data_IF_557439115094
#
_entry.id   IF_557439115094
#
_cell.length_a   1.000
_cell.length_b   1.000
_cell.length_c   1.000
_cell.angle_alpha   90.00
_cell.angle_beta   90.00
_cell.angle_gamma   90.00
#
_symmetry.space_group_name_H-M   'P 1'
#
loop_
_entity.id
_entity.type
_entity.pdbx_description
1 polymer ?
#
# COMPACT_ATOMS: atom_id res chain seq x y z
N UNK A 1 -50.09 -54.34 13.36
CA UNK A 1 -51.50 -53.33 13.36
C UNK A 1 -51.17 -51.89 13.15
N UNK A 2 -50.65 -51.67 11.72
CA UNK A 2 -51.77 -50.84 10.56
C UNK A 2 -52.71 -49.98 11.07
N UNK A 3 -53.12 -48.66 9.90
CA UNK A 3 -54.12 -47.65 10.28
C UNK A 3 -52.89 -46.22 10.43
N UNK A 4 -53.29 -45.48 9.53
CA UNK A 4 -53.64 -45.35 8.07
C UNK A 4 -53.95 -44.02 8.20
N UNK A 5 -53.63 -43.24 6.80
CA UNK A 5 -53.82 -41.77 5.93
C UNK A 5 -55.62 -41.64 6.43
N UNK A 6 -55.98 -40.33 5.88
CA UNK A 6 -56.73 -40.17 4.99
C UNK A 6 -56.37 -38.84 4.54
N UNK A 7 -57.14 -38.80 3.09
CA UNK A 7 -57.10 -37.57 2.41
C UNK A 7 -58.02 -36.49 2.90
N UNK A 8 -57.87 -35.22 2.54
CA UNK A 8 -58.67 -34.44 1.53
C UNK A 8 -58.04 -32.64 1.86
N UNK A 9 -58.17 -32.10 0.76
CA UNK A 9 -58.66 -31.33 -0.30
C UNK A 9 -59.52 -30.71 0.60
N UNK A 10 -59.51 -29.11 0.64
CA UNK A 10 -60.06 -27.72 0.53
C UNK A 10 -59.89 -26.56 0.29
N UNK A 11 -60.03 -26.41 -0.83
CA UNK A 11 -59.40 -24.89 -1.75
C UNK A 11 -60.29 -23.50 -0.82
N UNK A 12 -59.89 -22.57 -0.83
CA UNK A 12 -60.44 -21.57 0.13
C UNK A 12 -59.53 -20.39 -0.80
N UNK A 13 -59.86 -19.53 -1.81
CA UNK A 13 -59.42 -18.53 -2.16
C UNK A 13 -60.31 -17.56 -1.75
N UNK A 14 -59.36 -16.41 -1.15
CA UNK A 14 -59.85 -15.29 -0.46
C UNK A 14 -59.20 -14.04 -1.63
N UNK A 15 -60.27 -13.48 -2.17
CA UNK A 15 -59.92 -12.63 -2.92
C UNK A 15 -59.47 -11.22 -2.49
N UNK A 16 -57.89 -10.86 -3.06
CA UNK A 16 -57.61 -9.22 -2.46
C UNK A 16 -57.81 -8.45 -3.84
N UNK A 17 -58.29 -7.39 -4.16
CA UNK A 17 -58.48 -6.65 -4.82
C UNK A 17 -56.96 -5.52 -5.46
N UNK A 18 -57.21 -5.25 -6.80
CA UNK A 18 -55.91 -5.06 -7.22
C UNK A 18 -56.03 -3.44 -6.86
N UNK A 19 -54.14 -2.96 -6.35
CA UNK A 19 -53.85 -1.96 -6.17
C UNK A 19 -53.23 -1.69 -7.43
N UNK A 20 -53.07 -0.81 -8.21
CA UNK A 20 -52.61 -0.19 -9.39
C UNK A 20 -51.52 0.92 -9.35
N UNK A 21 -50.77 0.75 -10.50
CA UNK A 21 -49.83 0.77 -10.72
C UNK A 21 -49.47 2.74 -10.35
N UNK A 22 -48.03 2.26 -9.96
CA UNK A 22 -47.23 3.56 -9.54
C UNK A 22 -45.66 3.11 -9.62
N UNK A 23 -44.61 3.87 -9.88
CA UNK A 23 -43.52 3.56 -10.79
C UNK A 23 -42.38 2.93 -10.57
N UNK A 24 -41.78 1.80 -11.70
CA UNK A 24 -40.79 1.09 -10.87
C UNK A 24 -39.22 2.66 -10.66
N UNK A 25 -39.27 2.45 -9.64
CA UNK A 25 -38.40 3.27 -9.04
C UNK A 25 -37.43 2.19 -8.00
N UNK A 26 -36.57 1.94 -7.55
CA UNK A 26 -35.68 1.98 -6.37
C UNK A 26 -35.04 0.50 -6.15
N UNK A 27 -33.50 0.74 -5.60
CA UNK A 27 -32.31 -0.27 -5.44
C UNK A 27 -31.63 -0.76 -6.62
N UNK A 28 -30.46 -0.65 -7.04
CA UNK A 28 -29.35 -0.94 -7.48
C UNK A 28 -28.34 -0.37 -7.04
N UNK A 29 -27.06 -1.23 -6.60
CA UNK A 29 -25.74 -0.65 -6.51
C UNK A 29 -25.79 -0.32 -4.74
N UNK A 30 -24.94 -1.33 -4.12
CA UNK A 30 -24.49 -1.05 -3.16
C UNK A 30 -23.09 -2.36 -3.28
N UNK A 31 -22.15 -2.16 -2.65
CA UNK A 31 -20.86 -3.09 -2.07
C UNK A 31 -19.97 -3.28 -3.39
N UNK A 32 -18.82 -3.37 -3.33
CA UNK A 32 -17.57 -3.02 -2.32
C UNK A 32 -16.11 -4.05 -2.83
N UNK A 33 -15.22 -3.00 -2.71
CA UNK A 33 -14.03 -3.59 -2.85
C UNK A 33 -13.70 -3.29 -1.57
N UNK A 34 -12.35 -4.54 -1.47
CA UNK A 34 -11.89 -5.09 0.08
C UNK A 34 -10.99 -3.79 0.26
N UNK A 35 -10.99 -3.13 0.89
CA UNK A 35 -9.70 -2.85 1.81
C UNK A 35 -10.48 -3.49 2.98
N UNK A 36 -10.10 -4.34 3.55
CA UNK A 36 -10.79 -4.85 5.31
C UNK A 36 -10.35 -3.60 6.09
N UNK A 37 -11.26 -2.54 6.58
CA UNK A 37 -11.94 -1.86 7.31
C UNK A 37 -13.51 -2.08 8.12
N UNK A 38 -13.09 -2.88 9.24
CA UNK A 38 -14.25 -2.87 9.97
C UNK A 38 -14.55 -1.49 10.40
N UNK A 39 -16.06 -1.10 10.18
CA UNK A 39 -16.61 -0.27 10.57
C UNK A 39 -17.12 -0.99 12.08
N UNK A 40 -16.91 -0.27 13.53
CA UNK A 40 -17.97 -0.47 14.27
C UNK A 40 -17.11 0.89 15.77
N UNK A 41 -18.02 2.33 16.32
CA UNK A 41 -19.25 2.28 16.27
C UNK A 41 -19.01 3.56 17.03
N UNK A 42 -19.59 4.79 16.86
CA UNK A 42 -20.29 5.82 17.08
C UNK A 42 -21.16 5.38 18.24
N UNK A 43 -20.57 6.10 19.75
CA UNK A 43 -21.43 5.82 20.52
C UNK A 43 -21.71 7.62 21.31
N UNK A 44 -22.68 8.22 20.96
CA UNK A 44 -22.71 9.56 21.37
C UNK A 44 -22.66 9.28 23.08
N UNK A 45 -21.62 10.30 23.82
CA UNK A 45 -21.73 10.94 24.81
C UNK A 45 -22.53 12.30 25.00
N UNK A 46 -23.36 12.39 25.68
CA UNK A 46 -24.08 13.77 26.11
C UNK A 46 -23.42 14.43 27.08
N UNK A 47 -22.77 15.45 26.57
CA UNK A 47 -22.27 16.43 28.11
C UNK A 47 -22.68 18.14 27.14
N UNK A 48 -23.33 18.96 27.15
CA UNK A 48 -23.66 19.66 28.45
C UNK A 48 -22.59 20.46 28.62
N UNK A 49 -23.05 21.54 28.21
CA UNK A 49 -21.77 22.61 28.21
C UNK A 49 -21.94 24.13 27.06
N UNK A 50 -22.84 24.72 27.94
CA UNK A 50 -23.18 26.71 27.76
C UNK A 50 -22.55 27.15 26.72
N UNK A 51 -23.55 28.10 25.46
CA UNK A 51 -22.68 29.18 24.70
C UNK A 51 -22.55 30.27 25.36
N UNK A 52 -21.00 30.93 24.90
CA UNK A 52 -21.06 32.04 24.84
C UNK A 52 -20.71 32.15 23.74
N UNK A 53 -21.29 34.23 23.71
CA UNK A 53 -21.52 34.97 22.14
C UNK A 53 -20.76 36.04 22.59
N UNK A 54 -19.95 36.60 20.90
CA UNK A 54 -19.25 37.74 21.02
C UNK A 54 -18.11 38.01 21.44
N UNK A 55 -17.12 38.75 20.49
CA UNK A 55 -17.85 39.80 19.58
C UNK A 55 -16.54 40.18 18.69
N UNK A 56 -16.25 41.13 17.44
CA UNK A 56 -15.66 41.47 16.90
C UNK A 56 -14.87 42.24 17.48
N UNK A 57 -13.25 42.30 16.70
CA UNK A 57 -13.02 43.61 16.64
C UNK A 57 -12.13 43.93 15.15
N UNK A 58 -12.74 44.91 14.61
CA UNK A 58 -11.48 45.29 13.07
C UNK A 58 -10.33 46.00 13.78
N UNK A 59 -9.65 45.99 12.93
CA UNK A 59 -8.62 47.10 12.24
C UNK A 59 -7.38 47.60 12.64
N UNK A 60 -6.72 47.93 11.15
CA UNK A 60 -5.64 48.50 10.61
C UNK A 60 -4.01 48.71 10.79
N UNK A 61 -3.23 49.00 9.71
CA UNK A 61 -2.37 49.33 9.59
C UNK A 61 -0.79 49.06 9.50
N UNK A 62 0.17 48.55 8.24
CA UNK A 62 0.58 49.73 7.37
C UNK A 62 2.08 49.68 7.04
N UNK A 63 2.33 48.74 6.18
CA UNK A 63 3.35 49.64 5.35
C UNK A 63 4.76 49.98 5.21
N UNK A 64 5.17 49.55 4.05
CA UNK A 64 6.67 50.59 4.10
C UNK A 64 8.13 50.22 4.41
N UNK A 65 9.17 50.04 3.79
CA UNK A 65 9.78 49.73 2.52
C UNK A 65 11.28 49.85 2.86
N UNK A 66 11.74 49.28 1.30
CA UNK A 66 13.18 49.79 1.27
C UNK A 66 14.17 48.60 0.87
N UNK A 67 14.90 48.92 -0.59
CA UNK A 67 15.91 47.90 -1.57
C UNK A 67 17.41 48.36 -0.71
N UNK A 68 18.05 47.56 -0.80
CA UNK A 68 19.21 48.21 -2.02
C UNK A 68 20.41 47.42 -2.01
N UNK A 69 21.07 46.77 -3.17
CA UNK A 69 22.60 46.58 -3.55
C UNK A 69 23.55 46.12 -2.97
N UNK A 70 24.26 45.69 -4.21
CA UNK A 70 25.90 45.96 -3.94
C UNK A 70 26.64 44.15 -3.90
N UNK A 71 26.52 43.29 -4.71
CA UNK A 71 27.67 43.49 -6.09
C UNK A 71 29.44 42.85 -5.62
N UNK A 72 29.75 42.19 -6.41
CA UNK A 72 31.03 42.23 -7.13
C UNK A 72 32.01 41.15 -6.34
N UNK A 73 33.13 40.96 -6.92
CA UNK A 73 34.11 39.57 -6.61
C UNK A 73 34.63 38.27 -7.51
N UNK A 74 35.24 38.63 -8.36
CA UNK A 74 35.91 37.41 -9.17
C UNK A 74 36.85 36.72 -8.55
N UNK A 75 37.68 35.79 -9.17
CA UNK A 75 38.90 35.11 -9.54
C UNK A 75 39.36 34.31 -8.27
N UNK A 76 40.06 32.86 -9.05
CA UNK A 76 40.98 32.76 -9.97
C UNK A 76 41.81 31.05 -9.83
N UNK A 77 41.95 30.10 -10.30
CA UNK A 77 42.78 29.44 -10.90
C UNK A 77 43.71 28.94 -9.65
N UNK A 78 43.57 27.37 -9.84
CA UNK A 78 44.52 26.78 -10.33
C UNK A 78 45.76 25.99 -9.64
N UNK A 79 45.88 24.21 -9.57
CA UNK A 79 46.87 24.42 -8.62
C UNK A 79 46.92 22.10 -8.34
N UNK A 80 47.08 21.50 -9.49
CA UNK A 80 47.60 20.28 -9.51
C UNK A 80 48.77 19.75 -8.45
N UNK A 81 49.36 18.91 -8.31
CA UNK A 81 50.36 18.17 -7.46
C UNK A 81 49.24 17.44 -6.34
N UNK A 82 50.04 15.74 -6.35
CA UNK A 82 50.90 14.74 -7.01
C UNK A 82 50.56 13.42 -6.42
N UNK A 83 50.64 12.56 -6.98
CA UNK A 83 51.09 11.21 -6.30
C UNK A 83 51.22 10.93 -5.21
N UNK A 84 51.11 10.08 -4.51
CA UNK A 84 51.84 8.36 -4.16
C UNK A 84 50.42 7.78 -2.51
N UNK A 85 50.78 6.36 -3.37
CA UNK A 85 50.82 4.84 -2.05
C UNK A 85 50.79 5.47 -0.42
N UNK A 86 50.12 4.92 -0.32
CA UNK A 86 50.55 4.10 1.47
C UNK A 86 49.54 3.40 2.17
N UNK A 87 49.34 2.05 1.82
CA UNK A 87 48.89 1.08 2.89
C UNK A 87 49.53 1.95 4.25
N UNK A 88 48.80 1.39 5.74
CA UNK A 88 48.88 0.49 6.29
C UNK A 88 48.24 0.55 8.11
N UNK A 89 47.67 -0.43 8.18
CA UNK A 89 46.84 -0.64 9.68
C UNK A 89 47.17 -0.36 10.81
N UNK A 90 46.60 0.02 11.56
CA UNK A 90 46.22 -0.28 13.10
C UNK A 90 45.96 0.45 14.62
N UNK A 91 44.70 -0.25 15.10
CA UNK A 91 44.31 -0.20 16.30
C UNK A 91 43.51 0.76 16.81
N UNK A 92 42.77 0.05 18.03
CA UNK A 92 41.09 0.08 18.23
C UNK A 92 41.33 1.18 19.88
N UNK A 93 40.46 1.92 20.23
CA UNK A 93 40.26 1.78 21.72
C UNK A 93 38.14 2.37 21.76
N UNK A 94 37.53 1.60 21.99
CA UNK A 94 36.19 1.80 23.37
C UNK A 94 35.71 3.39 22.83
N UNK A 95 34.65 3.28 22.94
CA UNK A 95 33.57 4.19 23.18
C UNK A 95 32.05 4.10 22.77
N UNK A 96 31.30 3.02 24.08
CA UNK A 96 29.23 3.21 23.87
C UNK A 96 28.73 4.53 23.75
N UNK A 97 28.04 4.54 22.71
CA UNK A 97 26.79 4.95 22.66
C UNK A 97 25.71 4.71 21.53
N UNK A 98 24.56 3.87 21.77
CA UNK A 98 23.75 2.73 21.50
C UNK A 98 23.07 3.82 20.07
N UNK A 99 23.36 3.06 18.53
CA UNK A 99 22.71 2.64 17.52
C UNK A 99 22.98 1.82 16.81
N UNK A 100 22.49 1.30 15.81
CA UNK A 100 23.23 -0.20 15.70
C UNK A 100 23.15 0.51 14.21
N UNK A 101 24.31 0.70 13.63
CA UNK A 101 24.47 1.17 12.08
C UNK A 101 24.70 -0.33 11.40
N UNK A 102 23.83 0.01 9.76
CA UNK A 102 23.99 -1.05 8.81
C UNK A 102 24.76 -1.10 7.79
N UNK A 103 24.99 -1.93 7.54
CA UNK A 103 26.33 -2.64 6.85
C UNK A 103 26.06 -2.57 5.27
N UNK A 104 26.85 -1.63 4.28
CA UNK A 104 26.68 -1.96 2.85
C UNK A 104 27.05 -3.37 2.13
N UNK A 105 26.28 -3.66 1.39
CA UNK A 105 26.76 -5.21 1.00
C UNK A 105 26.90 -4.92 -0.38
N UNK A 106 28.43 -5.19 -0.61
CA UNK A 106 28.48 -5.56 -2.34
C UNK A 106 28.51 -6.98 -3.35
N UNK A 107 27.23 -6.94 -3.98
CA UNK A 107 26.96 -7.68 -5.29
C UNK A 107 26.36 -7.63 -6.60
N UNK A 108 26.37 -7.23 -7.76
CA UNK A 108 25.97 -7.56 -8.66
C UNK A 108 24.96 -6.64 -9.43
N UNK A 109 25.01 -6.44 -10.54
CA UNK A 109 24.11 -5.76 -11.80
C UNK A 109 22.52 -6.23 -10.93
N UNK A 110 21.73 -5.57 -10.04
CA UNK A 110 20.52 -6.15 -9.76
C UNK A 110 19.78 -4.56 -10.06
N UNK A 111 19.00 -4.24 -9.91
CA UNK A 111 17.69 -2.84 -9.61
C UNK A 111 18.28 -1.97 -8.60
N UNK A 112 18.95 -2.34 -7.47
CA UNK A 112 20.12 -1.48 -6.38
C UNK A 112 21.04 -0.93 -7.11
N UNK A 113 21.50 -1.73 -8.23
CA UNK A 113 22.19 -0.50 -8.87
C UNK A 113 21.94 1.05 -8.84
N UNK A 114 20.60 1.23 -8.89
CA UNK A 114 19.84 2.37 -8.52
C UNK A 114 19.73 2.98 -7.51
N UNK A 115 19.44 2.27 -6.41
CA UNK A 115 19.40 2.43 -5.05
C UNK A 115 20.28 1.96 -4.22
N UNK A 116 20.96 2.94 -3.20
CA UNK A 116 21.92 2.52 -2.26
C UNK A 116 21.31 1.78 -1.12
N UNK A 117 21.38 0.33 -0.58
CA UNK A 117 20.78 -0.80 0.52
C UNK A 117 21.10 -0.70 1.33
N UNK A 118 20.65 -0.51 2.19
CA UNK A 118 21.24 -0.13 4.22
C UNK A 118 20.59 -1.87 5.08
N UNK A 119 20.95 -2.75 4.98
CA UNK A 119 20.44 -3.49 5.78
C UNK A 119 20.49 -3.77 7.08
N UNK A 120 19.30 -3.77 8.22
CA UNK A 120 19.54 -3.73 9.58
C UNK A 120 19.97 -5.26 10.21
N UNK A 121 20.67 -5.35 11.14
CA UNK A 121 21.07 -6.61 11.78
C UNK A 121 19.58 -6.94 12.81
N UNK A 122 18.99 -8.54 12.70
CA UNK A 122 17.75 -8.63 13.02
C UNK A 122 17.66 -8.08 14.46
N UNK A 123 16.82 -7.76 14.76
CA UNK A 123 16.12 -6.90 15.91
C UNK A 123 14.83 -7.53 16.65
N UNK A 124 14.50 -7.64 17.99
CA UNK A 124 13.79 -8.18 18.58
C UNK A 124 12.89 -7.08 19.39
N UNK A 125 11.60 -7.11 19.35
CA UNK A 125 10.95 -6.31 19.55
C UNK A 125 10.83 -6.36 21.25
N UNK A 126 10.59 -5.54 21.99
CA UNK A 126 10.12 -5.83 23.77
C UNK A 126 8.63 -5.92 23.42
N UNK A 127 8.25 -6.16 25.12
CA UNK A 127 7.01 -6.51 25.67
C UNK A 127 6.01 -5.53 25.64
N UNK A 128 6.09 -4.43 24.71
CA UNK A 128 5.54 -3.03 24.24
C UNK A 128 5.16 -3.33 23.06
N UNK A 129 5.81 -4.31 22.14
CA UNK A 129 6.03 -4.13 20.93
C UNK A 129 6.88 -3.69 19.83
N UNK A 130 7.73 -3.26 20.44
CA UNK A 130 8.69 -1.81 19.91
C UNK A 130 9.72 -2.30 19.98
N UNK A 131 10.83 -2.28 18.84
CA UNK A 131 11.92 -2.17 18.22
C UNK A 131 13.04 -1.24 19.27
N UNK A 132 14.00 -1.64 19.39
CA UNK A 132 15.20 -0.19 19.81
C UNK A 132 14.93 0.91 18.81
N UNK A 133 15.12 2.34 18.84
CA UNK A 133 15.78 2.81 17.64
C UNK A 133 16.62 2.52 16.60
N UNK A 134 16.51 2.70 15.76
CA UNK A 134 17.21 2.35 14.53
C UNK A 134 17.54 3.60 13.89
N UNK A 135 18.65 3.27 13.18
CA UNK A 135 19.11 4.47 12.49
C UNK A 135 19.66 4.56 10.97
N UNK A 136 19.42 5.77 10.13
CA UNK A 136 20.27 5.34 8.63
C UNK A 136 20.56 6.74 8.09
N UNK A 137 21.64 7.11 7.33
CA UNK A 137 21.75 7.99 6.83
C UNK A 137 21.33 7.91 5.60
N UNK A 138 20.69 9.27 5.31
CA UNK A 138 20.00 9.56 3.62
C UNK A 138 20.92 10.48 2.82
N UNK A 139 21.76 10.34 1.85
CA UNK A 139 22.43 11.27 1.43
C UNK A 139 21.34 12.49 0.73
N UNK A 140 22.78 13.88 0.49
CA UNK A 140 22.24 14.91 -0.74
C UNK A 140 21.36 14.95 -1.59
N UNK A 141 21.79 13.50 -2.43
CA UNK A 141 21.33 13.51 -3.94
C UNK A 141 19.79 12.69 -3.85
N UNK A 142 19.28 12.12 -2.27
CA UNK A 142 18.52 11.13 -2.29
C UNK A 142 17.33 11.76 -2.70
N UNK A 143 16.39 11.06 -3.65
CA UNK A 143 14.97 11.76 -4.28
C UNK A 143 13.72 11.11 -3.66
N UNK A 144 14.02 9.70 -2.95
CA UNK A 144 13.15 8.97 -2.13
C UNK A 144 13.85 7.63 -1.15
N UNK A 145 13.05 6.88 -0.32
CA UNK A 145 13.57 5.65 0.15
C UNK A 145 12.39 5.13 0.49
N UNK A 146 12.76 3.66 0.49
CA UNK A 146 11.53 2.66 1.10
C UNK A 146 12.03 2.37 1.95
N UNK A 147 11.15 1.68 3.02
CA UNK A 147 12.05 0.97 4.26
C UNK A 147 11.00 -0.34 4.16
N UNK A 148 11.61 -1.28 4.05
CA UNK A 148 10.91 -2.86 4.37
C UNK A 148 11.10 -3.20 5.56
N UNK A 149 10.48 -4.03 6.46
CA UNK A 149 10.43 -4.80 7.54
C UNK A 149 9.42 -6.15 7.31
N UNK A 150 10.11 -7.11 7.98
CA UNK A 150 9.47 -8.60 7.92
C UNK A 150 10.08 -8.89 9.05
N UNK A 151 8.76 -9.89 9.69
CA UNK A 151 8.50 -10.69 10.91
C UNK A 151 8.86 -12.14 10.73
N UNK A 152 9.33 -12.61 11.93
CA UNK A 152 8.98 -13.70 11.69
C UNK A 152 7.85 -14.18 12.74
N UNK A 153 6.86 -15.11 11.76
CA UNK A 153 5.76 -15.82 12.12
C UNK A 153 4.64 -14.56 11.34
N UNK A 154 3.40 -15.14 11.82
CA UNK A 154 1.95 -14.44 11.04
C UNK A 154 1.78 -13.14 12.32
N UNK A 155 2.57 -12.20 11.92
CA UNK A 155 2.28 -11.11 13.09
C UNK A 155 1.89 -9.64 12.42
N UNK A 156 1.65 -9.16 12.97
CA UNK A 156 1.06 -7.35 12.43
C UNK A 156 2.27 -6.59 12.28
N UNK A 157 2.89 -6.03 11.50
CA UNK A 157 4.21 -5.04 11.95
C UNK A 157 3.68 -3.43 10.91
N UNK A 158 3.64 -2.69 11.65
CA UNK A 158 3.91 -1.40 11.53
C UNK A 158 5.04 -0.87 11.48
N UNK A 159 4.97 0.59 11.20
CA UNK A 159 6.30 1.85 11.71
C UNK A 159 5.98 1.82 13.03
N UNK A 160 6.60 1.82 13.96
CA UNK A 160 6.31 2.58 15.45
C UNK A 160 6.67 3.99 15.32
N UNK A 161 7.98 4.42 15.23
CA UNK A 161 8.04 6.11 14.62
C UNK A 161 8.96 6.09 13.45
N UNK A 162 8.73 7.15 12.45
CA UNK A 162 10.31 7.61 11.75
C UNK A 162 9.96 9.22 11.77
N UNK A 163 11.22 9.56 11.98
CA UNK A 163 11.43 11.14 12.56
C UNK A 163 12.84 11.71 10.83
N UNK A 164 12.73 12.43 10.64
CA UNK A 164 13.70 12.94 9.54
C UNK A 164 14.59 13.90 10.27
N UNK A 165 15.82 14.24 9.82
CA UNK A 165 17.29 15.06 10.38
C UNK A 165 16.83 16.26 11.09
N UNK A 166 16.01 16.89 11.17
CA UNK A 166 15.51 17.95 11.61
C UNK A 166 14.51 18.09 12.74
N UNK A 167 14.35 16.77 13.14
CA UNK A 167 13.61 16.72 14.46
C UNK A 167 11.94 16.62 14.26
N UNK A 168 11.26 16.21 12.55
CA UNK A 168 10.21 16.28 12.33
C UNK A 168 9.61 15.26 12.46
N UNK A 169 8.55 14.30 12.75
CA UNK A 169 8.29 13.19 12.82
C UNK A 169 7.17 13.36 11.52
N UNK A 170 7.71 12.45 10.71
CA UNK A 170 6.59 11.61 9.20
C UNK A 170 5.81 10.53 9.56
N UNK A 171 6.33 9.91 10.45
CA UNK A 171 4.83 8.63 11.81
C UNK A 171 5.79 9.05 12.74
N UNK A 172 4.49 10.05 14.15
CA UNK A 172 4.71 10.09 14.92
C UNK A 172 4.43 8.73 16.19
N UNK A 173 5.35 9.07 17.35
CA UNK A 173 5.06 7.83 18.27
C UNK A 173 3.85 7.64 18.62
N UNK A 174 3.73 6.33 19.13
CA UNK A 174 2.59 5.71 19.30
C UNK A 174 1.66 6.09 18.20
N UNK A 175 1.63 6.33 17.12
CA UNK A 175 -0.03 6.88 16.05
C UNK A 175 -0.95 5.91 15.94
N UNK A 176 -0.30 4.63 16.02
CA UNK A 176 -1.33 3.83 16.13
C UNK A 176 -2.13 3.40 17.20
N UNK A 177 -2.12 3.97 18.36
CA UNK A 177 -3.14 4.67 19.57
C UNK A 177 -4.27 5.86 19.12
N UNK A 178 -3.61 6.37 18.73
CA UNK A 178 -4.42 7.83 18.27
C UNK A 178 -5.88 7.52 18.14
N UNK A 179 -7.19 8.64 18.51
CA UNK A 179 -8.43 7.88 17.74
C UNK A 179 -8.33 8.72 16.72
N UNK A 180 -7.88 9.53 15.86
CA UNK A 180 -7.41 9.69 14.51
C UNK A 180 -7.15 8.81 13.53
N UNK A 181 -6.95 7.26 14.13
CA UNK A 181 -6.12 6.54 13.31
C UNK A 181 -7.04 5.01 13.07
N UNK A 182 -6.80 4.09 12.61
CA UNK A 182 -8.04 2.93 12.47
C UNK A 182 -6.68 2.01 13.26
N UNK A 183 -6.74 2.09 14.45
CA UNK A 183 -5.37 1.70 14.97
C UNK A 183 -4.00 0.97 14.08
N UNK A 184 -3.44 0.32 14.38
CA UNK A 184 -2.13 0.31 13.46
C UNK A 184 -2.50 -0.37 12.05
N UNK A 185 -3.91 -0.46 11.49
CA UNK A 185 -4.17 -0.35 10.34
C UNK A 185 -3.79 0.83 9.39
N UNK A 186 -4.24 1.91 9.69
CA UNK A 186 -3.65 3.50 8.64
C UNK A 186 -3.75 4.33 9.56
N UNK A 187 -2.56 5.10 9.43
CA UNK A 187 -2.22 6.47 10.06
C UNK A 187 -2.76 7.84 8.94
N UNK A 188 -4.16 7.83 9.55
CA UNK A 188 -4.25 9.11 8.40
C UNK A 188 -3.92 10.41 9.16
N UNK A 189 -3.36 10.71 10.50
CA UNK A 189 -2.55 11.62 10.93
C UNK A 189 -1.19 12.14 10.55
N UNK A 190 -0.58 10.86 9.90
CA UNK A 190 0.55 11.36 9.84
C UNK A 190 1.04 11.89 8.78
N UNK A 191 2.34 12.26 8.29
CA UNK A 191 2.77 13.53 7.48
C UNK A 191 2.88 12.47 5.86
N UNK A 192 3.27 11.31 6.46
CA UNK A 192 3.05 10.07 5.42
C UNK A 192 2.05 9.02 5.45
N UNK A 193 1.19 8.42 4.48
CA UNK A 193 -0.02 7.50 5.12
C UNK A 193 0.96 6.01 5.11
N UNK A 194 0.54 5.63 6.27
CA UNK A 194 1.04 4.59 6.87
C UNK A 194 -0.04 3.25 7.09
N UNK A 195 0.35 2.01 6.36
CA UNK A 195 -0.74 0.93 6.41
C UNK A 195 -0.05 -0.29 7.05
N UNK A 196 -0.49 -0.64 8.44
CA UNK A 196 0.49 -2.01 8.81
C UNK A 196 -0.15 -3.05 8.15
N UNK A 197 0.61 -4.11 8.54
CA UNK A 197 0.38 -5.38 7.19
C UNK A 197 1.09 -6.33 7.82
N UNK A 198 0.56 -7.63 7.84
CA UNK A 198 0.93 -8.99 8.22
C UNK A 198 2.33 -9.83 7.52
N UNK A 199 3.56 -9.68 8.53
CA UNK A 199 4.74 -10.87 8.69
C UNK A 199 5.43 -9.78 7.43
N UNK A 200 5.13 -9.19 6.72
CA UNK A 200 6.09 -7.74 5.64
C UNK A 200 5.27 -6.68 5.63
N UNK A 201 5.82 -5.60 5.84
CA UNK A 201 5.44 -3.93 5.29
C UNK A 201 6.19 -3.61 4.32
N UNK A 202 5.86 -2.59 3.54
CA UNK A 202 6.48 -1.71 2.87
C UNK A 202 6.27 -0.11 3.08
N UNK A 203 7.10 0.61 3.00
CA UNK A 203 7.05 1.91 3.57
C UNK A 203 7.60 3.22 2.66
N UNK A 204 7.32 3.46 1.15
CA UNK A 204 7.54 4.83 0.58
C UNK A 204 7.56 6.05 1.20
N UNK A 205 8.81 6.70 1.19
CA UNK A 205 8.73 8.02 1.47
C UNK A 205 9.57 9.07 0.25
N UNK A 206 9.06 10.14 -0.32
CA UNK A 206 7.45 10.49 0.50
C UNK A 206 6.84 9.79 -0.31
N UNK A 207 5.27 9.67 0.13
CA UNK A 207 3.99 9.11 -0.67
C UNK A 207 3.30 9.78 -0.64
N UNK A 208 3.40 11.73 -0.73
CA UNK A 208 2.85 12.74 -0.91
C UNK A 208 4.17 14.24 -1.78
N UNK A 209 2.76 14.99 -2.92
CA UNK A 209 4.23 15.89 -2.93
C UNK A 209 4.23 16.93 -2.34
N UNK A 210 3.43 16.84 -0.56
CA UNK A 210 3.46 17.67 0.00
C UNK A 210 4.87 17.35 1.23
N UNK A 211 5.56 16.37 0.70
CA UNK A 211 7.03 15.92 1.58
C UNK A 211 7.61 15.64 0.55
N UNK A 212 9.03 15.81 0.93
CA UNK A 212 10.69 15.91 0.77
C UNK A 212 11.23 14.89 1.25
N UNK A 213 12.08 14.23 0.58
CA UNK A 213 13.49 13.50 1.26
C UNK A 213 14.39 14.58 2.02
N UNK A 214 15.02 14.29 3.06
CA UNK A 214 15.72 15.40 3.84
C UNK A 214 16.73 14.55 4.13
N UNK A 215 18.17 15.15 3.37
CA UNK A 215 19.68 14.40 3.67
C UNK A 215 20.02 14.30 5.25
N UNK A 216 20.42 13.32 6.29
CA UNK A 216 21.28 13.48 7.27
C UNK A 216 20.42 11.86 7.54
N UNK A 217 20.64 12.01 9.05
CA UNK A 217 20.58 11.21 9.70
C UNK A 217 18.55 10.77 10.70
N UNK A 218 17.74 9.95 9.88
CA UNK A 218 16.75 9.39 10.02
C UNK A 218 17.10 8.39 11.48
N UNK A 219 15.59 8.70 12.11
CA UNK A 219 15.45 7.86 13.39
C UNK A 219 14.41 7.16 13.08
N UNK A 220 14.23 5.70 13.16
CA UNK A 220 13.06 4.32 13.40
C UNK A 220 13.03 3.88 14.26
N UNK A 221 11.68 2.87 13.96
CA UNK A 221 11.38 1.68 14.78
C UNK A 221 10.21 1.25 14.65
N UNK A 222 10.45 -0.26 14.74
CA UNK A 222 9.18 -1.09 14.30
C UNK A 222 7.96 -1.41 15.38
N UNK A 223 6.88 -1.66 15.05
CA UNK A 223 6.11 -1.82 15.87
C UNK A 223 5.33 -3.40 15.92
N UNK A 224 5.12 -4.16 16.50
CA UNK A 224 4.48 -5.55 16.24
C UNK A 224 3.52 -6.16 17.11
N UNK A 225 2.79 -6.52 16.58
CA UNK A 225 1.21 -6.68 17.47
C UNK A 225 0.53 -7.94 16.75
N UNK A 226 -0.32 -8.64 17.58
CA UNK A 226 -1.49 -8.95 16.87
C UNK A 226 -2.51 -8.67 17.23
N UNK A 227 -3.73 -8.68 16.53
CA UNK A 227 -5.22 -8.05 16.47
C UNK A 227 -6.10 -9.19 16.71
N UNK A 228 -6.67 -9.40 18.00
CA UNK A 228 -7.84 -10.26 18.07
C UNK A 228 -8.86 -9.80 17.88
N UNK A 229 -9.86 -10.05 17.16
CA UNK A 229 -11.57 -10.23 16.65
C UNK A 229 -11.91 -10.04 17.74
N UNK A 230 -12.44 -9.19 18.41
CA UNK A 230 -13.74 -9.50 19.58
C UNK A 230 -15.20 -10.44 18.75
N UNK A 231 -16.23 -9.94 19.66
CA UNK A 231 -17.42 -10.68 18.58
C UNK A 231 -17.89 -9.47 18.02
N UNK A 232 -18.64 -9.60 16.99
CA UNK A 232 -19.49 -8.37 16.09
C UNK A 232 -19.77 -7.20 16.97
N UNK A 233 -19.63 -7.05 17.86
CA UNK A 233 -20.39 -6.07 18.69
C UNK A 233 -18.69 -5.39 19.45
N UNK A 234 -17.82 -5.72 19.08
CA UNK A 234 -16.21 -5.38 20.02
C UNK A 234 -15.59 -5.10 19.28
N UNK A 235 -14.66 -4.08 19.51
CA UNK A 235 -14.19 -3.20 18.33
C UNK A 235 -12.68 -4.64 18.73
N UNK A 236 -11.56 -4.62 17.24
CA UNK A 236 -10.33 -5.33 17.70
C UNK A 236 -9.90 -4.95 18.60
N UNK A 237 -9.08 -6.06 19.27
CA UNK A 237 -8.28 -5.75 20.05
C UNK A 237 -6.60 -5.88 19.27
N UNK A 238 -5.95 -4.71 19.79
CA UNK A 238 -4.55 -4.91 19.21
C UNK A 238 -3.34 -5.14 20.35
N UNK A 239 -2.58 -6.76 20.27
CA UNK A 239 -2.50 -6.29 21.62
C UNK A 239 -0.42 -6.59 21.09
N UNK A 240 0.07 -5.68 21.57
CA UNK A 240 1.80 -5.61 21.31
C UNK A 240 2.01 -6.95 21.44
N UNK A 241 3.07 -7.47 20.57
CA UNK A 241 3.91 -8.72 20.98
C UNK A 241 5.70 -8.89 20.50
N UNK A 242 6.27 -9.46 21.33
CA UNK A 242 7.67 -9.99 20.80
C UNK A 242 7.53 -10.55 19.55
N UNK A 243 8.33 -10.49 18.73
CA UNK A 243 8.91 -10.65 17.31
C UNK A 243 10.33 -10.27 16.89
N UNK A 244 11.02 -11.09 15.99
CA UNK A 244 12.10 -10.98 15.34
C UNK A 244 11.60 -9.80 14.48
N UNK A 245 12.62 -8.64 14.20
CA UNK A 245 12.34 -7.72 13.14
C UNK A 245 13.81 -8.07 12.31
N UNK A 246 13.67 -8.42 10.51
CA UNK A 246 14.70 -7.95 9.77
C UNK A 246 14.11 -6.60 8.64
N UNK A 247 14.94 -5.55 8.82
CA UNK A 247 14.64 -4.50 8.30
C UNK A 247 15.83 -4.12 6.82
N UNK A 248 15.17 -3.63 5.95
CA UNK A 248 16.49 -3.18 4.76
C UNK A 248 15.82 -1.80 4.51
N UNK A 249 16.30 -0.69 4.36
CA UNK A 249 16.01 0.37 3.53
C UNK A 249 16.65 0.50 1.97
N UNK A 250 15.96 0.95 0.80
CA UNK A 250 16.49 1.13 -0.47
C UNK A 250 16.36 2.50 -0.61
N UNK A 251 17.14 3.72 -1.15
CA UNK A 251 17.15 4.62 -1.38
C UNK A 251 17.78 5.17 -2.51
N UNK A 252 17.05 5.62 -3.00
CA UNK A 252 16.56 6.20 -4.52
C UNK A 252 17.38 7.59 -4.58
N UNK A 253 18.75 7.06 -5.43
CA UNK A 253 19.23 8.74 -5.36
C UNK A 253 19.17 9.58 -7.21
N UNK A 254 18.86 10.61 -7.09
CA UNK A 254 18.91 11.48 -8.37
C UNK A 254 19.42 12.87 -8.41
N UNK A 255 20.52 13.87 -9.39
CA UNK A 255 20.77 15.49 -9.13
C UNK A 255 19.64 15.75 -9.91
N UNK A 256 18.67 15.32 -10.00
CA UNK A 256 17.63 15.98 -10.93
C UNK A 256 16.16 15.27 -10.74
N UNK A 257 16.05 14.89 -9.85
CA UNK A 257 14.73 14.11 -9.19
C UNK A 257 14.29 13.23 -10.02
N UNK A 258 13.66 12.61 -9.80
CA UNK A 258 12.63 11.28 -10.23
C UNK A 258 13.12 11.18 -11.54
N UNK A 259 13.43 10.73 -12.59
CA UNK A 259 13.71 10.29 -13.87
C UNK A 259 11.93 10.20 -14.57
N UNK A 260 12.01 11.55 -15.85
CA UNK A 260 10.39 11.44 -16.28
C UNK A 260 9.87 10.41 -17.36
N UNK A 261 10.81 9.33 -17.99
CA UNK A 261 10.93 8.23 -18.01
C UNK A 261 11.44 7.05 -17.26
N UNK A 262 10.61 6.20 -17.30
CA UNK A 262 10.67 5.02 -16.26
C UNK A 262 10.54 3.77 -16.44
N UNK A 263 10.71 2.17 -16.58
CA UNK A 263 10.56 1.30 -16.34
C UNK A 263 10.08 0.28 -15.73
N UNK A 264 8.64 -0.14 -15.70
CA UNK A 264 8.60 -1.37 -13.98
C UNK A 264 8.22 -2.84 -15.09
N UNK A 265 9.15 -3.15 -14.37
CA UNK A 265 9.15 -5.00 -15.20
C UNK A 265 8.05 -5.83 -14.18
N UNK A 266 7.40 -7.02 -15.11
CA UNK A 266 6.15 -7.48 -14.26
C UNK A 266 6.69 -9.08 -13.95
N UNK A 267 6.38 -9.95 -13.41
CA UNK A 267 6.21 -11.05 -13.05
C UNK A 267 5.33 -12.19 -13.21
N UNK A 268 4.46 -12.27 -14.14
CA UNK A 268 2.92 -13.16 -14.57
C UNK A 268 2.98 -14.31 -13.89
N UNK A 269 2.48 -14.67 -13.12
CA UNK A 269 2.18 -16.30 -12.80
C UNK A 269 0.92 -16.70 -12.42
N UNK A 270 0.95 -18.10 -13.26
CA UNK A 270 -0.16 -18.76 -13.74
C UNK A 270 -0.61 -19.69 -12.97
N UNK A 271 -1.99 -19.62 -11.97
CA UNK A 271 -2.03 -20.89 -11.81
C UNK A 271 -3.31 -22.12 -11.98
N UNK A 272 -3.17 -22.19 -13.37
CA UNK A 272 -4.02 -22.70 -14.49
C UNK A 272 -5.30 -22.01 -14.29
N UNK A 273 -5.62 -21.12 -13.58
CA UNK A 273 -6.90 -20.29 -14.04
C UNK A 273 -7.49 -19.71 -15.55
N UNK A 274 -8.75 -20.20 -15.36
CA UNK A 274 -9.04 -19.83 -17.06
C UNK A 274 -8.38 -20.12 -17.59
N UNK A 275 -7.65 -21.21 -17.63
CA UNK A 275 -7.42 -22.04 -18.75
C UNK A 275 -5.41 -21.65 -18.94
N UNK A 276 -5.03 -20.28 -18.56
CA UNK A 276 -4.06 -19.78 -18.58
C UNK A 276 -2.86 -20.68 -17.72
N UNK A 277 -1.37 -20.91 -18.72
CA UNK A 277 -0.48 -21.28 -18.49
C UNK A 277 0.92 -20.28 -19.00
N UNK A 278 1.84 -19.93 -18.22
CA UNK A 278 3.06 -19.47 -18.63
C UNK A 278 3.26 -19.56 -20.13
N UNK A 279 2.83 -20.81 -20.53
CA UNK A 279 3.53 -20.92 -22.10
C UNK A 279 2.22 -20.47 -23.10
N UNK A 280 0.49 -20.14 -22.77
CA UNK A 280 -0.22 -19.97 -23.43
C UNK A 280 -0.43 -18.21 -23.42
N UNK A 281 -0.21 -17.85 -22.15
CA UNK A 281 -0.33 -16.31 -22.02
C UNK A 281 0.07 -15.48 -22.50
N UNK A 282 1.24 -15.64 -23.50
CA UNK A 282 1.70 -14.63 -24.38
C UNK A 282 1.15 -14.26 -25.36
N UNK A 283 0.06 -15.38 -25.90
CA UNK A 283 -0.83 -14.95 -26.77
C UNK A 283 -2.09 -15.48 -26.70
N UNK A 284 -2.50 -15.89 -25.23
CA UNK A 284 -3.92 -14.90 -24.78
C UNK A 284 -4.86 -13.81 -24.96
N UNK A 285 -5.65 -13.86 -26.02
CA UNK A 285 -6.00 -12.33 -26.44
C UNK A 285 -6.40 -11.72 -25.22
N UNK A 286 -7.15 -12.23 -23.89
CA UNK A 286 -7.80 -11.69 -22.59
C UNK A 286 -5.99 -10.84 -21.67
N UNK A 287 -4.87 -11.76 -21.86
CA UNK A 287 -3.93 -11.07 -21.18
C UNK A 287 -3.08 -10.15 -21.97
N UNK A 288 -3.39 -10.18 -23.60
CA UNK A 288 -2.67 -9.12 -24.53
C UNK A 288 -3.58 -8.00 -24.49
N UNK A 289 -4.67 -8.37 -24.13
CA UNK A 289 -5.81 -6.80 -23.85
C UNK A 289 -5.19 -6.41 -22.50
N UNK A 290 -5.16 -6.91 -21.28
CA UNK A 290 -4.71 -6.59 -19.93
C UNK A 290 -3.49 -5.88 -20.06
N UNK A 291 -2.60 -6.43 -20.62
CA UNK A 291 -1.32 -6.02 -20.51
C UNK A 291 -0.99 -4.52 -21.03
N UNK A 292 -1.83 -4.34 -22.33
CA UNK A 292 -1.96 -3.05 -23.36
C UNK A 292 -2.67 -2.35 -22.44
N UNK A 293 -3.74 -2.43 -21.72
CA UNK A 293 -4.40 -1.57 -21.21
C UNK A 293 -3.22 -0.72 -19.69
N UNK A 294 -2.94 -1.89 -19.20
CA UNK A 294 -1.74 -1.43 -18.13
C UNK A 294 -1.34 -0.44 -19.06
N UNK A 295 -0.17 -1.15 -20.10
CA UNK A 295 0.78 -0.25 -20.69
C UNK A 295 0.50 1.29 -20.68
N UNK A 296 -1.24 1.11 -21.28
CA UNK A 296 -1.77 2.51 -21.64
C UNK A 296 -1.93 3.74 -19.99
N UNK A 297 -2.53 3.48 -19.34
CA UNK A 297 -2.70 3.85 -18.26
C UNK A 297 -1.21 4.06 -17.33
N UNK A 298 -0.41 3.16 -17.06
CA UNK A 298 1.21 3.92 -17.01
C UNK A 298 2.24 4.87 -17.77
N UNK A 299 1.83 4.71 -19.10
CA UNK A 299 2.46 5.37 -20.01
C UNK A 299 1.75 7.58 -19.49
N UNK A 300 0.65 7.71 -19.32
CA UNK A 300 0.14 8.53 -19.14
C UNK A 300 0.77 9.21 -18.37
N UNK A 301 2.03 8.62 -17.37
CA UNK A 301 2.70 8.97 -16.13
C UNK A 301 4.46 9.08 -16.16
N UNK A 302 4.44 9.05 -17.94
CA UNK A 302 6.01 8.33 -18.30
C UNK A 302 6.91 6.85 -17.63
N UNK A 303 5.91 5.33 -17.27
CA UNK A 303 6.17 4.32 -16.97
C UNK A 303 6.14 3.64 -17.87
N UNK A 304 7.15 2.90 -18.83
CA UNK A 304 6.97 1.82 -18.79
C UNK A 304 6.95 0.46 -18.64
N UNK A 305 6.15 -0.20 -18.99
CA UNK A 305 6.43 -1.93 -18.77
C UNK A 305 8.15 -2.16 -19.61
N UNK A 306 8.83 -2.74 -18.63
CA UNK A 306 9.67 -3.57 -19.22
C UNK A 306 9.50 -4.60 -19.29
N UNK A 307 10.52 -5.86 -18.99
CA UNK A 307 10.54 -7.13 -19.30
C UNK A 307 9.17 -7.93 -18.40
N UNK A 308 8.55 -8.16 -18.99
CA UNK A 308 7.61 -9.16 -18.49
C UNK A 308 7.70 -10.51 -18.91
N UNK A 309 7.83 -11.65 -17.44
CA UNK A 309 7.74 -13.07 -17.27
C UNK A 309 6.87 -13.57 -16.73
N UNK A 310 6.73 -14.61 -17.28
CA UNK A 310 5.43 -15.90 -17.57
C UNK A 310 5.91 -17.37 -16.59
N UNK A 311 5.42 -17.15 -16.10
CA UNK A 311 5.32 -18.18 -14.73
C UNK A 311 3.97 -18.53 -14.32
N UNK A 312 4.75 -20.25 -14.25
CA UNK A 312 3.41 -21.02 -13.47
C UNK A 312 3.80 -21.46 -11.93
N UNK A 313 2.20 -21.31 -11.48
CA UNK A 313 2.58 -21.83 -9.89
C UNK A 313 0.99 -22.93 -9.59
N UNK A 314 1.45 -23.95 -8.69
CA UNK A 314 0.99 -25.16 -8.60
C UNK A 314 -0.62 -25.09 -9.42
N UNK A 315 -1.80 -25.40 -10.02
CA UNK A 315 -3.16 -25.46 -10.00
C UNK A 315 -4.02 -25.58 -9.21
N UNK A 316 -3.81 -26.51 -8.17
CA UNK A 316 -4.51 -26.68 -7.00
C UNK A 316 -4.72 -25.30 -6.20
N UNK A 317 -3.92 -24.05 -6.38
CA UNK A 317 -4.17 -22.61 -5.64
C UNK A 317 -4.54 -21.77 -6.85
N UNK A 318 -5.58 -22.22 -7.31
CA UNK A 318 -6.70 -21.45 -8.21
C UNK A 318 -7.63 -20.18 -7.57
N UNK A 319 -7.58 -20.71 -6.17
CA UNK A 319 -8.95 -20.29 -5.55
C UNK A 319 -7.97 -19.63 -4.18
N UNK A 320 -8.17 -18.03 -3.67
CA UNK A 320 -8.05 -17.48 -2.66
C UNK A 320 -9.58 -17.42 -1.80
N UNK A 321 -9.05 -18.50 -0.74
CA UNK A 321 -10.56 -17.97 0.34
C UNK A 321 -9.91 -17.19 1.48
N UNK A 322 -9.00 -17.12 1.95
CA UNK A 322 -8.76 -15.89 3.06
C UNK A 322 -7.28 -15.15 2.20
N UNK A 323 -7.80 -13.99 3.41
CA UNK A 323 -6.93 -12.64 2.80
C UNK A 323 -5.66 -12.64 4.03
N UNK A 324 -6.23 -13.01 4.75
CA UNK A 324 -6.25 -12.61 6.24
C UNK A 324 -6.11 -13.44 7.42
N UNK A 325 -5.28 -13.19 8.42
CA UNK A 325 -5.04 -14.08 9.83
C UNK A 325 -3.89 -15.48 9.29
N UNK A 326 -3.99 -16.38 10.40
CA UNK A 326 -3.15 -17.02 10.21
C UNK A 326 -3.41 -18.18 9.19
N UNK A 327 -2.24 -18.66 8.80
CA UNK A 327 -2.36 -19.34 7.22
C UNK A 327 -3.33 -19.54 6.05
N UNK A 328 -3.34 -17.90 5.88
CA UNK A 328 -4.15 -17.71 5.35
C UNK A 328 -3.57 -17.80 3.36
N UNK A 329 -4.53 -18.22 2.51
CA UNK A 329 -3.98 -18.64 0.79
C UNK A 329 -3.46 -17.43 0.32
N UNK A 330 -3.50 -16.44 0.69
CA UNK A 330 -3.39 -15.18 -0.28
C UNK A 330 -1.46 -15.26 0.44
N UNK A 331 -1.35 -15.03 1.24
CA UNK A 331 0.31 -15.40 2.16
C UNK A 331 0.93 -16.40 1.69
N UNK A 332 0.74 -17.83 1.91
CA UNK A 332 0.96 -19.01 1.22
C UNK A 332 1.18 -19.12 0.06
N UNK A 333 1.14 -18.46 -0.92
CA UNK A 333 0.78 -18.55 -2.45
C UNK A 333 1.85 -17.19 -3.07
N UNK A 334 1.40 -16.20 -2.13
CA UNK A 334 2.44 -14.99 -2.42
C UNK A 334 4.29 -15.73 -1.83
N UNK A 335 4.08 -16.24 -0.99
CA UNK A 335 5.80 -16.87 -0.45
C UNK A 335 6.28 -17.91 -1.73
N UNK A 336 5.81 -18.20 -2.70
CA UNK A 336 6.02 -18.89 -3.67
C UNK A 336 6.58 -18.06 -4.93
N UNK A 337 6.70 -17.28 -4.57
CA UNK A 337 7.47 -15.86 -5.30
C UNK A 337 9.18 -15.43 -5.05
N UNK A 338 9.13 -16.83 -4.14
CA UNK A 338 10.58 -16.74 -3.01
C UNK A 338 11.86 -17.05 -4.86
N UNK A 339 12.97 -16.02 -4.95
CA UNK A 339 13.94 -16.09 -5.63
C UNK A 339 13.45 -15.64 -7.18
N UNK A 340 12.68 -15.11 -7.21
CA UNK A 340 12.31 -14.47 -8.42
C UNK A 340 12.92 -13.21 -8.75
N UNK A 341 13.20 -12.74 -10.36
CA UNK A 341 13.38 -11.96 -10.58
C UNK A 341 12.45 -10.63 -10.21
N UNK A 342 13.46 -9.03 -10.13
CA UNK A 342 12.75 -8.08 -9.55
C UNK A 342 11.82 -7.55 -10.23
N UNK A 343 10.40 -7.26 -9.83
CA UNK A 343 9.06 -6.82 -10.29
C UNK A 343 8.23 -7.38 -9.48
N UNK A 344 6.87 -7.03 -10.05
CA UNK A 344 5.87 -7.28 -9.27
C UNK A 344 5.36 -8.28 -9.80
N UNK A 345 5.61 -9.27 -8.39
CA UNK A 345 4.48 -10.29 -8.91
C UNK A 345 2.97 -10.30 -9.20
N UNK A 346 1.88 -10.54 -9.94
CA UNK A 346 0.94 -10.36 -10.34
C UNK A 346 0.30 -11.76 -10.65
N UNK A 347 -0.31 -12.66 -10.08
CA UNK A 347 -0.87 -13.44 -9.86
C UNK A 347 -1.96 -14.13 -9.93
N UNK A 348 -2.46 -14.47 -10.92
CA UNK A 348 -4.14 -14.61 -12.02
C UNK A 348 -4.79 -15.95 -11.11
N UNK A 349 -5.63 -15.74 -10.52
CA UNK A 349 -6.68 -17.03 -9.85
C UNK A 349 -8.01 -16.62 -10.56
N UNK A 350 -8.45 -17.70 -10.58
CA UNK A 350 -10.26 -17.53 -10.64
C UNK A 350 -10.60 -16.88 -9.32
N UNK A 351 -10.70 -16.93 -8.71
CA UNK A 351 -11.45 -16.32 -7.28
C UNK A 351 -10.68 -15.76 -5.99
N UNK A 352 -10.95 -14.69 -6.24
CA UNK A 352 -10.84 -13.92 -4.47
C UNK A 352 -11.94 -13.92 -3.45
N UNK A 353 -11.80 -14.84 -2.51
CA UNK A 353 -13.50 -14.68 -1.36
C UNK A 353 -12.37 -14.26 -0.01
N UNK A 354 -13.14 -14.01 0.71
CA UNK A 354 -13.00 -14.03 2.26
C UNK A 354 -13.98 -14.36 2.93
N UNK A 355 -13.75 -15.50 3.17
CA UNK A 355 -14.85 -16.65 4.07
C UNK A 355 -14.85 -16.29 5.35
N UNK A 356 -14.47 -15.02 5.76
CA UNK A 356 -14.93 -14.39 7.44
C UNK A 356 -16.02 -13.50 7.49
N UNK A 357 -16.09 -13.19 6.70
CA UNK A 357 -17.67 -11.82 6.80
C UNK A 357 -18.88 -13.01 7.74
N UNK A 358 -19.00 -12.71 8.95
CA UNK A 358 -19.72 -13.14 10.03
C UNK A 358 -20.82 -12.72 9.88
N UNK A 359 -21.52 -12.10 8.97
CA UNK A 359 -22.69 -12.04 8.26
C UNK A 359 -23.33 -13.21 6.88
N UNK A 360 -22.68 -13.67 6.33
CA UNK A 360 -22.62 -14.42 5.42
C UNK A 360 -23.03 -13.62 3.98
N UNK A 361 -21.80 -13.16 3.60
CA UNK A 361 -22.11 -12.54 2.28
C UNK A 361 -20.73 -13.40 1.62
N UNK A 362 -20.35 -13.95 -0.02
CA UNK A 362 -19.44 -13.80 -0.64
C UNK A 362 -19.23 -12.48 -1.16
N UNK A 363 -18.28 -11.22 -0.51
CA UNK A 363 -17.73 -10.34 -1.59
C UNK A 363 -16.99 -11.29 -2.51
N UNK A 364 -17.23 -10.71 -4.15
CA UNK A 364 -16.46 -11.53 -4.86
C UNK A 364 -14.94 -9.74 -5.03
N UNK A 365 -14.05 -10.30 -4.65
CA UNK A 365 -12.65 -9.09 -4.91
C UNK A 365 -12.18 -9.76 -5.93
N UNK A 366 -12.27 -7.82 -7.05
CA UNK A 366 -11.55 -8.05 -7.82
C UNK A 366 -10.23 -8.65 -8.29
N UNK A 367 -9.69 -8.08 -7.33
CA UNK A 367 -8.20 -8.00 -6.94
C UNK A 367 -7.78 -7.31 -6.07
N UNK A 368 -6.27 -7.85 -5.02
CA UNK A 368 -5.35 -7.63 -3.92
C UNK A 368 -4.24 -7.00 -3.96
N UNK A 369 -4.00 -6.25 -3.75
CA UNK A 369 -2.38 -6.05 -3.48
C UNK A 369 -1.66 -6.27 -1.90
N UNK A 370 -0.84 -7.33 -2.00
CA UNK A 370 0.05 -7.47 -0.48
C UNK A 370 0.23 -6.57 0.24
N UNK A 371 0.45 -5.07 -0.51
CA UNK A 371 0.98 -4.43 1.02
C UNK A 371 0.52 -2.89 0.17
N UNK A 372 0.34 -1.88 0.79
CA UNK A 372 0.58 -0.56 0.10
C UNK A 372 1.76 0.66 0.80
N UNK A 373 2.83 0.42 0.30
CA UNK A 373 3.17 -0.23 -0.67
C UNK A 373 3.59 -1.99 -0.28
N UNK A 374 3.82 -2.46 -0.79
CA UNK A 374 4.46 -4.07 -1.27
C UNK A 374 5.99 -3.85 -0.68
N UNK A 375 6.58 -5.03 -0.20
CA UNK A 375 7.87 -5.28 0.21
C UNK A 375 9.01 -4.74 -0.64
N UNK A 376 9.66 -4.14 -1.11
CA UNK A 376 10.42 -3.60 -2.11
C UNK A 376 11.96 -4.18 -1.76
N UNK A 377 12.33 -5.00 -2.39
CA UNK A 377 13.77 -5.34 -2.82
C UNK A 377 13.56 -6.91 -1.72
N UNK A 378 12.24 -7.48 -1.86
CA UNK A 378 12.22 -8.37 -0.77
C UNK A 378 10.74 -9.40 -1.68
N UNK A 379 11.57 -10.66 -2.46
CA UNK A 379 10.63 -11.64 -2.89
C UNK A 379 10.05 -12.82 -1.97
N UNK A 380 9.08 -13.15 -2.20
CA UNK A 380 8.47 -14.50 -1.37
C UNK A 380 7.73 -14.01 0.13
N UNK A 381 7.59 -12.80 0.39
CA UNK A 381 6.48 -12.68 1.83
C UNK A 381 5.51 -13.00 1.80
N UNK A 382 4.56 -13.13 2.80
CA UNK A 382 3.10 -12.61 3.06
C UNK A 382 2.62 -11.29 2.19
N UNK A 383 3.15 -10.86 1.64
CA UNK A 383 3.20 -9.16 0.50
C UNK A 383 3.73 -9.32 0.28
N UNK A 384 4.16 -10.56 -1.04
CA UNK A 384 5.16 -9.78 -1.93
C UNK A 384 4.66 -10.07 -3.63
N UNK A 385 3.62 -10.17 -3.52
CA UNK A 385 2.31 -10.24 -4.58
C UNK A 385 1.33 -9.35 -4.85
N UNK A 386 0.74 -9.34 -6.28
CA UNK A 386 -0.68 -8.77 -5.96
C UNK A 386 -1.70 -10.42 -6.90
N UNK A 387 -2.89 -9.96 -6.34
CA UNK A 387 -3.55 -11.14 -7.02
C UNK A 387 -4.62 -10.44 -8.16
N UNK A 388 -5.09 -10.92 -8.89
CA UNK A 388 -5.98 -10.68 -9.84
C UNK A 388 -6.77 -11.59 -10.13
N UNK A 389 -8.36 -11.64 -9.89
CA UNK A 389 -9.13 -12.78 -10.04
C UNK A 389 -9.90 -12.45 -11.73
N UNK A 390 -9.86 -13.81 -12.65
CA UNK A 390 -10.43 -13.80 -13.68
C UNK A 390 -11.81 -14.05 -13.79
N UNK A 391 -12.45 -14.36 -12.51
CA UNK A 391 -14.00 -14.30 -12.55
C UNK A 391 -15.15 -13.12 -13.55
N UNK A 392 -16.15 -13.66 -14.13
CA UNK A 392 -16.92 -12.36 -14.71
C UNK A 392 -17.31 -11.42 -14.11
N UNK A 393 -16.29 -10.12 -14.60
CA UNK A 393 -16.64 -8.96 -14.01
C UNK A 393 -18.31 -8.55 -14.19
N UNK A 394 -19.25 -9.11 -15.20
CA UNK A 394 -20.20 -8.38 -15.67
C UNK A 394 -21.77 -8.57 -14.75
N UNK A 395 -21.43 -10.00 -14.29
CA UNK A 395 -22.99 -10.22 -13.11
C UNK A 395 -22.71 -8.77 -12.07
N UNK A 396 -22.08 -7.98 -11.90
CA UNK A 396 -21.77 -7.13 -10.91
C UNK A 396 -21.84 -5.70 -11.33
N UNK A 397 -21.97 -5.66 -12.87
CA UNK A 397 -22.06 -4.18 -13.41
C UNK A 397 -21.50 -3.32 -13.65
N UNK A 398 -20.19 -4.28 -13.66
CA UNK A 398 -18.84 -3.67 -13.84
C UNK A 398 -18.48 -3.82 -15.58
N UNK A 399 -17.28 -3.31 -15.82
CA UNK A 399 -16.22 -3.76 -17.52
C UNK A 399 -16.88 -5.38 -17.61
N UNK A 400 -16.87 -5.41 -19.03
CA UNK A 400 -17.07 -6.93 -19.43
C UNK A 400 -15.69 -7.50 -18.54
N UNK A 401 -15.56 -9.01 -19.04
CA UNK A 401 -14.62 -9.51 -18.00
C UNK A 401 -13.26 -9.07 -18.80
N UNK A 402 -13.27 -8.87 -19.46
CA UNK A 402 -11.86 -9.08 -20.85
C UNK A 402 -11.73 -7.50 -20.44
N UNK A 403 -12.52 -6.32 -20.25
CA UNK A 403 -11.87 -4.64 -19.71
C UNK A 403 -11.75 -4.63 -18.80
N UNK A 404 -12.02 -5.56 -17.69
CA UNK A 404 -11.78 -5.39 -16.57
C UNK A 404 -10.12 -5.69 -15.68
N UNK A 405 -9.71 -6.83 -16.69
CA UNK A 405 -8.02 -7.06 -16.27
C UNK A 405 -7.33 -6.77 -15.82
N UNK A 406 -6.93 -5.57 -17.07
CA UNK A 406 -6.08 -4.86 -17.27
C UNK A 406 -5.75 -3.46 -16.17
N UNK A 407 -7.46 -2.90 -16.28
CA UNK A 407 -7.28 -1.90 -15.16
C UNK A 407 -7.17 -2.61 -13.65
N UNK A 408 -7.74 -3.60 -13.55
CA UNK A 408 -7.46 -3.98 -12.08
C UNK A 408 -6.48 -4.34 -11.38
N UNK A 409 -5.56 -5.17 -12.23
CA UNK A 409 -4.22 -5.06 -12.47
C UNK A 409 -3.43 -3.84 -12.52
N UNK A 410 -3.53 -2.83 -12.65
CA UNK A 410 -3.10 -1.43 -12.68
C UNK A 410 -3.52 -0.51 -11.09
N UNK A 411 -4.56 -0.87 -10.91
CA UNK A 411 -5.14 -0.33 -9.61
C UNK A 411 -4.43 -1.02 -8.31
N UNK A 412 -4.81 -2.81 -8.74
CA UNK A 412 -3.64 -3.34 -7.13
C UNK A 412 -2.08 -2.82 -7.56
N UNK A 413 -1.86 -2.92 -8.76
CA UNK A 413 -0.11 -2.48 -8.93
C UNK A 413 -0.17 -1.00 -8.66
N UNK A 414 -0.82 0.26 -8.61
CA UNK A 414 -0.81 0.91 -7.77
C UNK A 414 -0.77 0.93 -6.51
N UNK A 415 -1.77 0.51 -5.39
CA UNK A 415 -1.42 -0.18 -4.49
C UNK A 415 0.16 -0.42 -3.98
N UNK A 416 0.28 -1.32 -4.22
CA UNK A 416 1.52 -2.58 -3.98
C UNK A 416 3.00 -1.44 -4.53
N UNK A 417 2.62 -0.47 -5.22
CA UNK A 417 3.76 0.81 -5.55
C UNK A 417 3.66 2.12 -4.73
N UNK A 418 2.14 2.25 -3.82
CA UNK A 418 2.40 2.79 -2.68
C UNK A 418 1.32 4.08 -2.59
N UNK A 419 0.66 3.81 -3.73
CA UNK A 419 -0.81 4.52 -4.10
C UNK A 419 -2.02 4.26 -3.21
N UNK A 420 -2.86 5.25 -2.35
CA UNK A 420 -3.80 4.61 -1.69
C UNK A 420 -5.20 5.38 -2.73
N UNK A 421 -6.40 4.63 -1.87
CA UNK A 421 -7.60 5.17 -3.14
C UNK A 421 -7.75 6.82 -2.55
N UNK A 422 -7.95 7.24 -3.48
CA UNK A 422 -8.21 8.41 -4.23
C UNK A 422 -9.91 9.40 -3.03
N UNK A 423 -10.00 8.28 -3.40
CA UNK A 423 -11.37 8.03 -2.34
C UNK A 423 -12.14 7.07 -1.88
N UNK A 424 -12.39 6.77 -0.36
CA UNK A 424 -12.62 5.39 0.00
C UNK A 424 -14.39 5.66 -0.25
N UNK A 425 -15.17 4.62 0.18
CA UNK A 425 -16.65 4.08 -0.03
C UNK A 425 -17.00 4.79 1.33
N UNK A 426 -17.45 5.69 1.32
CA UNK A 426 -17.95 6.43 2.62
C UNK A 426 -19.37 6.20 3.09
N UNK A 427 -19.58 4.80 2.82
CA UNK A 427 -21.22 4.66 3.00
C UNK A 427 -21.79 5.04 4.56
N UNK A 428 -21.98 6.08 5.19
CA UNK A 428 -22.34 6.54 6.32
C UNK A 428 -21.54 7.32 7.36
N UNK A 429 -19.81 6.88 6.77
CA UNK A 429 -19.10 8.11 7.67
C UNK A 429 -17.80 8.75 7.27
N UNK A 430 -17.42 9.31 7.71
CA UNK A 430 -16.51 10.58 7.51
C UNK A 430 -15.76 9.75 5.88
N UNK A 431 -15.33 10.79 4.88
CA UNK A 431 -14.42 10.42 3.61
C UNK A 431 -13.42 10.11 3.97
N UNK A 432 -12.73 8.95 3.14
CA UNK A 432 -10.92 8.92 3.63
C UNK A 432 -10.81 9.24 2.73
N UNK A 433 -9.98 10.57 2.50
CA UNK A 433 -9.07 10.93 1.10
C UNK A 433 -7.66 10.28 0.80
N UNK A 434 -6.96 9.73 0.06
CA UNK A 434 -5.43 9.89 0.05
C UNK A 434 -4.60 11.18 0.25
N UNK A 435 -3.44 11.24 0.49
CA UNK A 435 -2.41 11.59 0.74
C UNK A 435 -1.90 12.80 -0.23
N UNK A 436 -2.75 12.92 -1.29
CA UNK A 436 -2.50 13.70 -2.84
C UNK A 436 -3.26 14.84 -3.07
N UNK A 437 -2.39 16.11 -2.86
CA UNK A 437 -3.56 17.26 -2.92
C UNK A 437 -4.22 17.75 -4.52
N UNK A 438 -3.69 16.40 -5.55
CA UNK A 438 -4.13 16.80 -7.06
C UNK A 438 -5.16 15.60 -7.52
N UNK A 439 -5.52 15.00 -6.67
CA UNK A 439 -6.46 14.57 -7.22
C UNK A 439 -8.32 14.44 -6.42
N UNK A 440 -8.87 14.42 -6.70
CA UNK A 440 -10.30 14.70 -6.92
C UNK A 440 -10.74 13.85 -5.95
N UNK A 441 -11.92 14.12 -5.20
CA UNK A 441 -12.65 13.74 -4.04
C UNK A 441 -13.53 13.05 -4.93
N UNK A 442 -14.07 11.63 -4.82
CA UNK A 442 -15.06 10.96 -5.15
C UNK A 442 -14.90 11.16 -7.01
N UNK A 443 -13.70 11.08 -7.66
CA UNK A 443 -13.61 10.75 -8.95
C UNK A 443 -13.12 9.35 -9.36
N UNK A 444 -15.04 8.84 -10.04
CA UNK A 444 -14.39 7.41 -10.41
C UNK A 444 -13.96 7.61 -12.27
N UNK A 445 -13.05 8.41 -12.29
CA UNK A 445 -12.37 8.21 -13.13
C UNK A 445 -10.78 7.68 -13.07
N UNK A 446 -10.30 8.44 -11.91
CA UNK A 446 -8.76 7.73 -11.26
C UNK A 446 -8.99 6.46 -10.98
N UNK A 447 -7.54 6.24 -11.35
CA UNK A 447 -7.24 4.98 -11.32
C UNK A 447 -8.01 4.30 -10.06
N UNK A 448 -7.28 4.64 -8.98
CA UNK A 448 -7.36 4.39 -7.51
C UNK A 448 -8.75 5.14 -6.95
N UNK A 449 -9.79 5.40 -7.78
CA UNK A 449 -10.73 5.52 -7.30
C UNK A 449 -11.41 3.81 -6.63
N UNK A 450 -11.86 4.19 -5.14
CA UNK A 450 -12.29 2.41 -4.57
C UNK A 450 -12.68 1.34 -5.34
N UNK A 451 -13.55 2.07 -6.61
CA UNK A 451 -14.30 0.66 -6.94
C UNK A 451 -13.51 0.50 -8.04
N UNK A 452 -12.08 0.85 -8.13
CA UNK A 452 -11.20 0.08 -9.34
C UNK A 452 -11.61 0.68 -11.03
N UNK A 453 -12.61 1.40 -10.99
CA UNK A 453 -13.26 1.44 -12.21
C UNK A 453 -12.53 2.07 -13.43
N UNK A 454 -11.92 3.26 -13.02
CA UNK A 454 -10.79 4.15 -13.20
C UNK A 454 -9.76 3.70 -14.15
N UNK A 455 -9.50 4.81 -14.63
CA UNK A 455 -8.10 4.69 -15.74
C UNK A 455 -6.86 5.78 -16.08
N UNK A 456 -7.30 6.84 -14.90
CA UNK A 456 -6.40 8.29 -14.98
C UNK A 456 -5.57 8.31 -13.72
N UNK A 457 -4.56 8.74 -14.03
CA UNK A 457 -3.35 8.98 -12.69
C UNK A 457 -3.63 10.25 -12.81
N UNK A 458 -3.19 11.13 -11.70
CA UNK A 458 -2.89 12.22 -11.23
C UNK A 458 -1.10 12.66 -11.58
N UNK A 459 -0.63 13.62 -11.49
CA UNK A 459 0.88 13.98 -11.45
C UNK A 459 1.24 13.72 -10.18
N UNK A 460 0.34 13.68 -8.99
CA UNK A 460 0.72 12.96 -7.85
C UNK A 460 0.82 11.98 -7.95
N UNK A 461 0.32 11.33 -8.25
CA UNK A 461 0.23 9.72 -8.26
C UNK A 461 1.34 9.39 -9.21
N UNK A 462 1.49 9.89 -10.34
CA UNK A 462 2.99 9.52 -11.35
C UNK A 462 3.95 9.92 -10.29
N UNK A 463 4.24 10.35 -9.80
CA UNK A 463 5.02 11.31 -8.51
C UNK A 463 5.72 10.32 -7.98
N UNK A 464 4.34 9.69 -7.25
CA UNK A 464 4.55 8.69 -6.30
C UNK A 464 5.49 7.16 -7.07
N UNK A 465 4.30 7.02 -7.66
CA UNK A 465 4.78 5.69 -8.71
C UNK A 465 6.61 5.60 -9.20
N UNK A 466 7.04 6.72 -9.68
CA UNK A 466 8.20 7.07 -10.07
C UNK A 466 9.58 6.94 -8.57
N UNK A 467 8.93 7.18 -7.18
CA UNK A 467 10.09 7.44 -6.39
C UNK A 467 9.87 5.63 -5.62
N UNK A 468 9.10 5.09 -6.52
CA UNK A 468 8.79 3.78 -5.14
C UNK A 468 10.53 2.72 -6.40
N UNK A 469 11.23 1.85 -5.43
CA UNK A 469 12.34 1.39 -6.27
C UNK A 469 12.10 0.06 -7.06
N UNK A 470 11.25 -0.16 -7.27
CA UNK A 470 10.64 -1.13 -8.25
C UNK A 470 10.22 -0.59 -10.21
N UNK A 471 10.38 0.78 -10.10
CA UNK A 471 10.18 1.35 -10.98
C UNK A 471 11.55 2.27 -11.13
N UNK A 472 12.11 1.95 -12.28
CA UNK A 472 13.49 1.86 -12.48
C UNK A 472 14.05 3.06 -13.58
N UNK A 473 14.74 3.92 -13.47
CA UNK A 473 15.16 4.69 -14.57
C UNK A 473 15.30 3.88 -16.33
N UNK A 474 14.92 4.58 -17.16
CA UNK A 474 14.82 3.69 -18.55
C UNK A 474 15.89 4.05 -19.31
#
# INVERSE_FOLDING_TARGET
MTFTTPSRSDTRTVDVAPLGDRPRSVLAALLASAAVVLTAACTESTSGGTKVQGQDVQSAGGAEDAAADGQDGSDGSDGALDATDGQDATDAVDGDDGAIDGTEGEDGVDATDNADRIDFDPVTTNEKGLTPELSFTVPEDAISFHITAVTTGETGITIGLLQDPVGTYLVPKAWYNSPLNQGPSLCLGCRIRVVGAESAQGVLVPNTTEQSVKPGKYKLSFFTYTTTQGNVFEAPVTTPIEAQVTAHVLIRRSSNGPPAESILNLNLHFTGAGGLSADNAPDDPRIKKALQTFKDIYAQRGIAVGEVRYKDIDAGLKKIESISGPGNDFALVARLTEGNEEGINVIFVDSITESSNPFGGFVVILGVAGGIPGPAGVQGTAKSAVFVSLQDFSAQGGPSPDEGIGQVMAHECGHYLGLFHSSENSSGGQGIHDPLPDTEENDASNLMYFAGSGSNLSEGQGFVLRNNPWVVPK
#
